data_IF_529049979370
#
_entry.id   IF_529049979370
#
_cell.length_a   1.000
_cell.length_b   1.000
_cell.length_c   1.000
_cell.angle_alpha   90.00
_cell.angle_beta   90.00
_cell.angle_gamma   90.00
#
_symmetry.space_group_name_H-M   'P 1'
#
loop_
_entity.id
_entity.type
_entity.pdbx_description
1 polymer ?
#
# COMPACT_ATOMS: atom_id res chain seq x y z
N UNK A 1 2.70 7.63 -33.23
CA UNK A 1 1.78 7.07 -32.16
C UNK A 1 3.05 7.10 -31.01
N UNK A 2 3.14 7.70 -29.81
CA UNK A 2 3.95 7.01 -28.58
C UNK A 2 3.38 5.89 -27.96
N UNK A 3 4.05 5.26 -27.86
CA UNK A 3 3.76 3.93 -27.11
C UNK A 3 4.19 3.82 -25.72
N UNK A 4 3.10 3.92 -24.82
CA UNK A 4 3.16 3.47 -23.61
C UNK A 4 3.23 2.16 -23.58
N UNK A 5 4.35 2.03 -22.96
CA UNK A 5 5.37 0.41 -23.09
C UNK A 5 5.51 0.35 -21.72
N UNK A 6 4.72 -1.07 -21.15
CA UNK A 6 4.44 -1.93 -20.21
C UNK A 6 6.12 -2.90 -19.92
N UNK A 7 7.03 -2.59 -18.66
CA UNK A 7 7.71 -3.56 -18.53
C UNK A 7 9.09 -3.35 -19.48
N UNK A 8 8.99 -2.25 -20.24
CA UNK A 8 10.45 -2.14 -21.44
C UNK A 8 11.66 -2.26 -20.98
N UNK A 9 11.90 -3.31 -21.75
CA UNK A 9 13.64 -4.12 -21.36
C UNK A 9 14.39 -3.57 -22.18
N UNK A 10 15.68 -3.23 -22.44
CA UNK A 10 16.74 -3.51 -23.41
C UNK A 10 16.87 -4.46 -24.71
N UNK A 11 16.44 -6.02 -23.92
CA UNK A 11 16.58 -6.95 -24.51
C UNK A 11 15.23 -7.77 -24.80
N UNK A 12 14.09 -7.36 -24.18
CA UNK A 12 13.18 -7.98 -24.81
C UNK A 12 11.66 -7.00 -24.70
N UNK A 13 10.85 -7.60 -25.83
CA UNK A 13 9.42 -7.14 -26.37
C UNK A 13 8.89 -6.81 -25.06
N UNK A 14 8.14 -5.47 -24.84
CA UNK A 14 7.28 -4.86 -23.66
C UNK A 14 6.29 -6.09 -23.46
N UNK A 15 5.68 -6.50 -22.68
CA UNK A 15 4.69 -7.75 -21.88
C UNK A 15 3.81 -7.20 -20.75
N UNK A 16 2.65 -7.26 -20.52
CA UNK A 16 1.33 -7.35 -20.67
C UNK A 16 2.04 -7.66 -18.62
N UNK A 17 0.91 -6.88 -17.80
CA UNK A 17 1.49 -7.26 -16.44
C UNK A 17 0.98 -8.08 -16.20
N UNK A 18 -0.52 -8.64 -17.01
CA UNK A 18 -1.60 -9.24 -16.50
C UNK A 18 -0.54 -11.32 -16.98
N UNK A 19 0.43 -11.08 -18.52
CA UNK A 19 0.63 -12.21 -18.64
C UNK A 19 1.36 -13.41 -17.57
N UNK A 20 1.85 -12.48 -16.58
CA UNK A 20 2.16 -13.49 -15.63
C UNK A 20 1.11 -14.21 -14.51
N UNK A 21 0.01 -14.17 -14.54
CA UNK A 21 -1.25 -14.16 -13.94
C UNK A 21 -1.81 -14.86 -14.51
N UNK A 22 -2.18 -14.89 -15.95
CA UNK A 22 -2.99 -15.25 -17.00
C UNK A 22 -3.70 -17.04 -16.54
N UNK A 23 -2.05 -17.69 -16.84
CA UNK A 23 -2.35 -19.55 -15.97
C UNK A 23 -2.95 -19.84 -14.63
N UNK A 24 -2.56 -18.42 -13.53
CA UNK A 24 -3.22 -18.73 -12.50
C UNK A 24 -5.24 -18.30 -12.70
N UNK A 25 -5.13 -17.67 -13.15
CA UNK A 25 -6.33 -17.02 -13.21
C UNK A 25 -7.44 -17.93 -14.12
N UNK A 26 -6.90 -19.35 -14.74
CA UNK A 26 -7.54 -19.98 -16.00
C UNK A 26 -7.69 -21.14 -14.76
N UNK A 27 -6.51 -21.39 -14.32
CA UNK A 27 -6.63 -22.75 -13.03
C UNK A 27 -7.78 -22.31 -12.17
N UNK A 28 -8.22 -20.93 -11.52
CA UNK A 28 -9.14 -20.33 -11.10
C UNK A 28 -10.37 -20.26 -11.27
N UNK A 29 -10.81 -20.18 -12.66
CA UNK A 29 -12.32 -20.84 -13.51
C UNK A 29 -12.25 -21.87 -13.58
N UNK A 30 -11.02 -22.48 -14.21
CA UNK A 30 -11.80 -24.01 -14.08
C UNK A 30 -11.67 -24.68 -13.04
N UNK A 31 -11.51 -24.55 -12.01
CA UNK A 31 -11.95 -25.04 -10.40
C UNK A 31 -13.14 -24.19 -10.26
N UNK A 32 -13.62 -23.10 -9.99
CA UNK A 32 -15.03 -22.73 -9.85
C UNK A 32 -16.03 -23.38 -10.74
N UNK A 33 -15.79 -23.68 -12.39
CA UNK A 33 -16.73 -24.07 -13.14
C UNK A 33 -16.84 -25.59 -13.04
N UNK A 34 -15.53 -26.31 -12.54
CA UNK A 34 -15.66 -28.02 -11.97
C UNK A 34 -16.31 -28.04 -10.40
N UNK A 35 -16.63 -27.26 -9.82
CA UNK A 35 -17.20 -26.60 -8.32
C UNK A 35 -18.84 -26.59 -8.71
N UNK A 36 -18.79 -25.57 -9.37
CA UNK A 36 -20.21 -25.87 -9.98
C UNK A 36 -21.15 -26.91 -10.71
N UNK A 37 -20.38 -27.55 -11.21
CA UNK A 37 -20.51 -28.99 -12.07
C UNK A 37 -20.71 -29.75 -10.89
N UNK A 38 -19.81 -30.46 -9.66
CA UNK A 38 -19.81 -30.95 -8.65
C UNK A 38 -20.91 -30.54 -8.10
N UNK A 39 -21.50 -29.50 -7.39
CA UNK A 39 -22.37 -29.03 -7.12
C UNK A 39 -23.88 -29.80 -7.49
N UNK A 40 -24.26 -29.90 -8.98
CA UNK A 40 -25.13 -30.26 -9.32
C UNK A 40 -25.60 -31.77 -9.35
N UNK A 41 -24.35 -32.38 -9.16
CA UNK A 41 -24.07 -33.92 -8.84
C UNK A 41 -24.06 -34.25 -7.28
N UNK A 42 -23.62 -33.49 -6.52
CA UNK A 42 -24.09 -33.78 -5.16
C UNK A 42 -25.51 -33.52 -4.68
N UNK A 43 -26.44 -32.52 -5.43
CA UNK A 43 -27.52 -32.48 -5.15
C UNK A 43 -28.36 -33.51 -5.43
N UNK A 44 -27.25 -34.87 -5.95
CA UNK A 44 -28.41 -35.54 -6.75
C UNK A 44 -27.18 -37.12 -5.95
N UNK A 45 -27.72 -37.29 -4.61
CA UNK A 45 -26.70 -38.66 -4.54
C UNK A 45 -26.84 -40.01 -4.91
N UNK A 46 -25.82 -40.49 -5.08
CA UNK A 46 -26.23 -41.89 -6.11
C UNK A 46 -26.42 -42.88 -4.66
N UNK A 47 -27.65 -43.61 -4.62
CA UNK A 47 -27.86 -44.79 -3.99
C UNK A 47 -27.46 -46.26 -4.62
N UNK A 48 -26.99 -46.66 -3.75
CA UNK A 48 -26.72 -48.39 -4.35
C UNK A 48 -27.64 -49.14 -2.87
N UNK A 49 -27.27 -50.75 -3.90
CA UNK A 49 -28.24 -51.52 -3.12
C UNK A 49 -27.36 -53.09 -2.62
N UNK A 50 -27.18 -53.26 -1.88
CA UNK A 50 -26.22 -54.62 -1.93
C UNK A 50 -27.17 -55.69 -1.70
N UNK A 51 -27.18 -56.83 -1.98
CA UNK A 51 -28.06 -57.79 -2.09
C UNK A 51 -29.36 -58.62 -2.07
N UNK A 52 -29.35 -58.13 -3.31
CA UNK A 52 -30.47 -58.35 -4.34
C UNK A 52 -30.18 -59.08 -6.00
N UNK A 53 -30.93 -60.09 -6.14
CA UNK A 53 -30.73 -60.92 -7.23
C UNK A 53 -30.91 -60.04 -8.41
N UNK A 54 -29.90 -60.17 -9.38
CA UNK A 54 -29.66 -59.60 -10.67
C UNK A 54 -31.40 -60.25 -11.54
N UNK A 55 -31.56 -59.53 -12.14
CA UNK A 55 -32.97 -59.26 -12.55
C UNK A 55 -32.04 -59.23 -14.01
N UNK A 56 -32.63 -59.97 -14.91
CA UNK A 56 -32.03 -59.92 -16.51
C UNK A 56 -33.08 -60.13 -17.38
N UNK A 57 -33.13 -59.78 -18.41
CA UNK A 57 -34.01 -59.58 -19.58
C UNK A 57 -33.95 -61.10 -20.85
N UNK A 58 -34.70 -61.37 -21.12
CA UNK A 58 -34.14 -62.00 -22.17
C UNK A 58 -32.97 -62.07 -23.02
N UNK A 59 -32.78 -60.98 -23.34
CA UNK A 59 -31.37 -60.82 -23.47
C UNK A 59 -30.34 -60.97 -23.40
N UNK A 60 -30.35 -61.35 -21.68
CA UNK A 60 -29.29 -61.63 -20.66
C UNK A 60 -28.79 -60.53 -20.33
N UNK A 61 -29.51 -58.94 -20.15
CA UNK A 61 -29.01 -57.61 -20.04
C UNK A 61 -29.78 -57.67 -18.49
N UNK A 62 -28.90 -57.11 -17.60
CA UNK A 62 -29.62 -56.46 -16.05
C UNK A 62 -30.04 -55.44 -16.16
N UNK A 63 -31.40 -55.98 -16.10
CA UNK A 63 -32.45 -54.75 -15.82
C UNK A 63 -32.63 -54.29 -14.61
N UNK A 64 -32.53 -52.79 -14.46
CA UNK A 64 -32.39 -51.61 -13.40
C UNK A 64 -33.40 -51.97 -12.56
N UNK A 65 -33.21 -52.98 -11.41
CA UNK A 65 -34.55 -53.27 -10.71
C UNK A 65 -35.43 -51.88 -9.75
N UNK A 66 -34.82 -50.93 -9.97
CA UNK A 66 -35.93 -50.03 -9.39
C UNK A 66 -35.18 -48.68 -10.64
N UNK A 67 -36.72 -47.58 -10.36
CA UNK A 67 -36.89 -46.62 -11.07
C UNK A 67 -36.79 -45.51 -9.70
N UNK A 68 -35.64 -45.04 -9.59
CA UNK A 68 -35.51 -44.27 -7.84
C UNK A 68 -36.02 -42.74 -8.77
N UNK A 69 -37.07 -43.11 -8.05
CA UNK A 69 -37.61 -41.01 -8.43
C UNK A 69 -38.12 -40.66 -6.94
N UNK A 70 -38.01 -39.55 -6.55
CA UNK A 70 -37.83 -38.75 -4.62
C UNK A 70 -38.62 -39.45 -4.07
N UNK A 71 -39.94 -39.54 -4.99
CA UNK A 71 -41.66 -40.14 -4.42
C UNK A 71 -42.09 -41.25 -4.27
N UNK A 72 -40.36 -42.31 -4.68
CA UNK A 72 -40.42 -43.93 -4.25
C UNK A 72 -40.26 -44.55 -3.63
N UNK A 73 -40.48 -45.40 -2.10
CA UNK A 73 -40.10 -46.27 -1.49
C UNK A 73 -39.38 -47.51 -1.99
N UNK A 74 -38.40 -47.58 -1.67
CA UNK A 74 -37.39 -48.00 -1.77
C UNK A 74 -37.77 -49.41 -0.75
N UNK A 75 -37.97 -50.96 -1.00
CA UNK A 75 -38.34 -52.21 -0.44
C UNK A 75 -37.83 -53.41 -0.66
N UNK A 76 -36.97 -53.94 -0.14
CA UNK A 76 -36.80 -55.30 -0.48
C UNK A 76 -37.02 -56.82 0.37
N UNK A 77 -37.63 -57.60 -0.25
CA UNK A 77 -37.99 -58.94 0.54
C UNK A 77 -37.34 -59.86 1.46
N UNK A 78 -35.59 -59.50 1.03
CA UNK A 78 -34.60 -60.05 1.78
C UNK A 78 -33.88 -59.52 2.39
N UNK A 79 -34.46 -60.23 4.06
CA UNK A 79 -33.25 -59.35 4.99
C UNK A 79 -31.49 -59.17 5.10
N UNK A 80 -31.34 -59.42 3.87
CA UNK A 80 -29.74 -59.08 3.72
C UNK A 80 -29.85 -57.96 2.79
N UNK A 81 -30.80 -57.47 2.05
CA UNK A 81 -30.49 -56.36 1.59
C UNK A 81 -30.49 -54.96 2.22
N UNK A 82 -29.54 -54.43 1.97
CA UNK A 82 -29.20 -53.01 2.63
C UNK A 82 -29.13 -51.59 1.32
N UNK A 83 -29.70 -50.95 1.75
CA UNK A 83 -29.65 -49.73 0.96
C UNK A 83 -28.84 -48.12 1.67
N UNK A 84 -27.70 -47.99 1.13
CA UNK A 84 -27.15 -47.12 1.06
C UNK A 84 -26.97 -45.92 -0.21
N UNK A 85 -26.28 -45.10 0.73
CA UNK A 85 -26.17 -43.56 0.04
C UNK A 85 -24.56 -43.90 -0.17
N UNK A 86 -24.03 -43.26 -1.25
CA UNK A 86 -22.84 -43.00 -1.51
C UNK A 86 -22.41 -41.33 -0.79
N UNK A 87 -21.40 -41.29 0.16
CA UNK A 87 -21.58 -40.32 0.96
C UNK A 87 -21.26 -38.63 -0.29
N UNK A 88 -22.29 -37.93 0.39
CA UNK A 88 -21.66 -36.39 -0.80
C UNK A 88 -20.55 -35.82 -0.86
N UNK A 89 -20.51 -35.64 -2.59
CA UNK A 89 -19.06 -34.62 -2.95
C UNK A 89 -19.17 -33.28 -1.78
N UNK A 90 -17.68 -33.36 -1.09
CA UNK A 90 -17.37 -31.98 -0.32
C UNK A 90 -17.01 -31.30 -0.98
N UNK A 91 -17.34 -29.90 -1.42
CA UNK A 91 -17.34 -28.87 -2.11
C UNK A 91 -16.32 -28.05 -1.30
N UNK A 92 -15.60 -28.49 -0.24
CA UNK A 92 -14.96 -27.56 0.61
C UNK A 92 -13.42 -27.61 0.08
N UNK A 93 -12.80 -29.20 -0.54
CA UNK A 93 -11.67 -28.73 -1.27
C UNK A 93 -11.74 -28.16 -2.37
N UNK A 94 -12.48 -27.67 -3.21
CA UNK A 94 -12.63 -26.15 -4.03
C UNK A 94 -12.18 -25.46 -3.73
N UNK A 95 -12.97 -24.95 -2.38
CA UNK A 95 -12.50 -23.61 -1.98
C UNK A 95 -11.70 -23.66 -1.11
N UNK A 96 -10.89 -24.62 -0.90
CA UNK A 96 -9.22 -24.37 0.02
C UNK A 96 -8.43 -24.11 -1.06
N UNK A 97 -8.69 -24.78 -2.58
CA UNK A 97 -7.56 -24.95 -3.71
C UNK A 97 -7.97 -23.10 -4.23
N UNK A 98 -8.85 -22.84 -4.48
CA UNK A 98 -9.13 -21.37 -5.06
C UNK A 98 -8.81 -20.20 -3.93
N UNK A 99 -9.11 -20.26 -2.70
CA UNK A 99 -7.95 -19.49 -1.76
C UNK A 99 -6.62 -19.65 -1.78
N UNK A 100 -5.89 -21.17 -1.75
CA UNK A 100 -4.47 -21.32 -2.47
C UNK A 100 -4.37 -20.38 -3.35
N UNK A 101 -4.75 -20.75 -4.50
CA UNK A 101 -4.71 -20.26 -6.06
C UNK A 101 -4.89 -18.40 -6.02
N UNK A 102 -5.40 -17.85 -5.01
CA UNK A 102 -5.53 -16.67 -4.89
C UNK A 102 -4.75 -15.91 -4.50
N UNK A 103 -3.97 -16.76 -3.25
CA UNK A 103 -2.84 -16.41 -2.36
C UNK A 103 -1.55 -16.33 -3.45
N UNK A 104 -1.50 -17.38 -4.32
CA UNK A 104 -0.17 -17.26 -5.17
C UNK A 104 -0.31 -16.43 -6.67
N UNK A 105 -2.20 -15.70 -6.73
CA UNK A 105 -1.64 -15.03 -7.51
C UNK A 105 -1.67 -13.48 -6.77
N UNK A 106 -2.00 -12.92 -5.47
CA UNK A 106 -1.81 -11.98 -5.32
C UNK A 106 0.01 -11.64 -4.50
N UNK A 107 0.63 -13.03 -4.54
CA UNK A 107 2.02 -13.03 -4.48
C UNK A 107 2.98 -12.47 -5.76
N UNK A 108 2.45 -13.15 -7.14
CA UNK A 108 2.95 -13.23 -7.87
C UNK A 108 2.60 -11.72 -8.47
N UNK A 109 1.56 -11.32 -8.88
CA UNK A 109 0.98 -10.08 -8.84
C UNK A 109 1.56 -8.92 -8.15
N UNK A 110 2.25 -9.46 -6.94
CA UNK A 110 2.29 -7.79 -6.19
C UNK A 110 0.86 -6.91 -5.65
N UNK A 111 0.13 -7.44 -5.59
CA UNK A 111 -1.33 -7.12 -5.18
C UNK A 111 -1.67 -7.44 -3.95
N UNK A 112 -1.55 -6.34 -2.91
CA UNK A 112 -1.79 -6.93 -1.59
C UNK A 112 -2.97 -7.81 -1.17
N UNK A 113 -2.65 -8.46 -0.78
CA UNK A 113 -3.65 -9.93 -0.47
C UNK A 113 -4.84 -9.75 0.30
N UNK A 114 -5.00 -8.38 1.38
CA UNK A 114 -5.68 -8.06 1.58
C UNK A 114 -7.24 -7.09 0.86
N UNK A 115 -6.53 -6.96 -0.33
CA UNK A 115 -7.58 -6.02 -1.15
C UNK A 115 -8.64 -7.47 -1.82
N UNK A 116 -8.13 -8.62 -1.94
CA UNK A 116 -9.09 -9.84 -2.58
C UNK A 116 -9.54 -11.04 -1.05
N UNK A 117 -9.47 -9.80 0.03
CA UNK A 117 -10.13 -10.61 1.59
C UNK A 117 -11.66 -9.89 1.54
N UNK A 118 -12.65 -10.29 1.34
CA UNK A 118 -14.11 -9.98 1.62
C UNK A 118 -14.40 -10.32 2.93
N UNK A 119 -14.14 -9.51 4.25
CA UNK A 119 -14.09 -9.37 5.47
C UNK A 119 -13.15 -10.03 5.91
N UNK A 120 -12.55 -9.20 7.07
CA UNK A 120 -11.37 -9.87 7.96
C UNK A 120 -11.19 -8.42 8.76
N UNK A 121 -10.24 -8.58 10.09
CA UNK A 121 -9.88 -7.46 11.17
C UNK A 121 -9.04 -6.69 9.65
N UNK A 122 -8.84 -5.76 9.41
CA UNK A 122 -8.51 -4.49 8.58
C UNK A 122 -7.04 -4.71 9.27
N UNK A 123 -5.95 -4.83 8.26
CA UNK A 123 -4.29 -4.41 9.09
C UNK A 123 -4.44 -3.23 9.94
N UNK A 124 -3.23 -2.86 10.78
CA UNK A 124 -3.18 -1.75 11.05
C UNK A 124 -2.46 -1.04 9.99
N UNK A 125 -2.42 0.42 10.57
CA UNK A 125 -1.74 1.11 9.68
C UNK A 125 -0.24 0.81 8.55
N UNK A 126 0.51 0.76 9.67
CA UNK A 126 2.24 -0.03 9.31
C UNK A 126 2.08 -1.21 8.61
N UNK A 127 1.12 -2.29 9.04
CA UNK A 127 1.15 -3.74 7.85
C UNK A 127 0.36 -2.99 7.10
N UNK A 128 -0.32 -2.17 6.78
CA UNK A 128 -1.32 -1.99 5.41
C UNK A 128 0.13 -1.47 4.31
N UNK A 129 1.09 -0.89 5.01
CA UNK A 129 1.97 -0.48 4.12
C UNK A 129 3.53 -1.47 3.88
N UNK A 130 3.65 -2.03 5.19
CA UNK A 130 4.27 -3.08 4.41
C UNK A 130 3.81 -3.99 3.07
N UNK A 131 2.40 -4.18 3.11
CA UNK A 131 2.41 -5.12 2.75
C UNK A 131 1.52 -4.57 0.92
N UNK A 132 1.96 -3.05 0.89
CA UNK A 132 1.46 -2.22 0.04
C UNK A 132 3.12 -2.28 -0.89
N UNK A 133 3.89 -2.24 0.35
CA UNK A 133 5.23 -1.94 -0.76
C UNK A 133 5.87 -2.59 -1.71
N UNK A 134 5.46 -4.00 -2.10
CA UNK A 134 5.43 -4.42 -3.31
C UNK A 134 4.94 -4.20 -4.50
N UNK A 135 3.54 -3.65 -4.15
CA UNK A 135 2.76 -2.77 -5.33
C UNK A 135 3.25 -1.37 -5.56
N UNK A 136 3.76 -0.68 -4.29
CA UNK A 136 4.22 0.86 -4.57
C UNK A 136 5.75 0.67 -5.71
N UNK A 137 6.38 -0.60 -5.16
CA UNK A 137 7.72 -0.37 -5.56
C UNK A 137 7.52 -0.66 -6.95
N UNK A 138 6.49 -1.49 -7.57
CA UNK A 138 5.73 -2.14 -8.93
C UNK A 138 5.37 -0.34 -9.76
N UNK A 139 4.52 0.25 -9.20
CA UNK A 139 4.22 1.73 -9.28
C UNK A 139 5.01 2.39 -9.81
N UNK A 140 5.99 2.65 -9.05
CA UNK A 140 7.15 3.79 -9.53
C UNK A 140 8.49 3.15 -10.59
N UNK A 141 8.35 1.28 -10.68
CA UNK A 141 8.97 0.87 -12.09
C UNK A 141 7.84 1.85 -12.80
N UNK A 142 6.51 1.68 -13.19
CA UNK A 142 5.85 2.29 -14.13
C UNK A 142 5.82 3.46 -14.27
N UNK A 143 5.84 4.19 -13.12
CA UNK A 143 6.45 5.98 -13.39
C UNK A 143 7.34 6.42 -14.12
N UNK A 144 8.42 5.49 -13.92
CA UNK A 144 9.62 5.75 -14.73
C UNK A 144 9.65 5.46 -16.08
N UNK A 145 8.69 4.34 -16.69
CA UNK A 145 8.50 4.09 -17.87
C UNK A 145 7.43 4.76 -18.82
N UNK A 146 6.75 5.20 -18.16
CA UNK A 146 5.60 6.00 -18.34
C UNK A 146 5.77 7.24 -18.66
N UNK A 147 6.48 7.71 -17.85
CA UNK A 147 7.37 9.49 -17.63
C UNK A 147 7.84 9.33 -19.14
N UNK A 148 8.75 8.96 -19.52
CA UNK A 148 9.46 8.87 -20.67
C UNK A 148 7.97 9.06 -22.13
N UNK A 149 7.44 8.40 -21.95
CA UNK A 149 6.33 8.26 -23.32
C UNK A 149 5.89 9.60 -22.95
N UNK A 150 4.93 10.04 -21.92
CA UNK A 150 4.56 11.32 -21.49
C UNK A 150 5.69 12.54 -21.91
N UNK A 151 6.68 12.35 -21.94
CA UNK A 151 7.97 13.62 -21.99
C UNK A 151 7.89 13.68 -24.10
N UNK A 152 7.50 12.56 -24.09
CA UNK A 152 7.86 12.43 -25.74
C UNK A 152 6.70 12.76 -26.32
N UNK A 153 5.45 12.65 -25.76
CA UNK A 153 4.11 13.21 -26.03
C UNK A 153 4.47 14.69 -25.76
N UNK A 154 4.54 14.93 -24.94
CA UNK A 154 4.81 16.63 -24.64
C UNK A 154 5.97 17.26 -25.94
N UNK A 155 7.11 16.74 -25.84
CA UNK A 155 7.74 17.63 -26.90
C UNK A 155 7.19 17.03 -28.49
N UNK A 156 6.40 15.84 -28.57
CA UNK A 156 5.60 16.14 -29.85
C UNK A 156 4.97 17.29 -30.31
N UNK A 157 3.71 17.41 -29.36
CA UNK A 157 3.11 18.62 -28.84
C UNK A 157 3.80 20.14 -28.91
N UNK A 158 5.01 20.16 -28.84
CA UNK A 158 5.86 21.63 -28.76
C UNK A 158 6.39 21.39 -30.27
N UNK A 159 6.82 20.51 -30.46
CA UNK A 159 6.58 20.18 -32.34
C UNK A 159 5.96 21.00 -33.08
N UNK A 160 4.71 20.55 -32.68
CA UNK A 160 3.12 20.88 -33.92
C UNK A 160 3.70 22.30 -33.57
N UNK A 161 4.12 23.36 -32.26
CA UNK A 161 3.94 24.68 -31.87
C UNK A 161 5.05 25.27 -32.49
N UNK A 162 6.00 25.18 -33.28
CA UNK A 162 6.83 24.92 -33.39
C UNK A 162 8.04 26.00 -32.33
N UNK A 163 7.97 25.28 -31.42
CA UNK A 163 8.17 25.94 -30.23
C UNK A 163 9.54 25.06 -29.34
N UNK A 164 10.93 26.08 -29.48
CA UNK A 164 12.05 25.45 -29.00
C UNK A 164 12.20 24.15 -28.07
N UNK A 165 10.87 24.36 -27.02
CA UNK A 165 11.14 23.09 -25.99
C UNK A 165 10.48 21.56 -26.74
N UNK A 166 10.18 21.52 -27.78
CA UNK A 166 10.17 20.72 -28.64
C UNK A 166 11.47 19.37 -28.77
N UNK A 167 12.51 20.27 -28.33
CA UNK A 167 13.61 19.45 -27.76
C UNK A 167 14.33 19.19 -26.51
N UNK A 168 13.65 19.67 -25.65
CA UNK A 168 13.56 19.51 -24.30
C UNK A 168 13.68 18.27 -23.62
N UNK A 169 14.52 17.53 -23.98
CA UNK A 169 15.39 16.29 -23.47
C UNK A 169 15.71 16.30 -22.04
N UNK A 170 15.66 17.04 -21.27
CA UNK A 170 16.03 16.87 -19.84
C UNK A 170 14.84 17.03 -19.27
N UNK A 171 13.55 17.47 -19.83
CA UNK A 171 12.07 17.77 -19.40
C UNK A 171 11.40 16.10 -18.40
N UNK A 172 11.12 16.54 -17.64
CA UNK A 172 11.12 15.28 -16.36
C UNK A 172 9.53 15.30 -15.84
N UNK A 173 9.06 13.74 -16.07
CA UNK A 173 7.73 13.93 -15.39
C UNK A 173 7.55 13.99 -13.73
N UNK A 174 6.81 14.74 -13.64
CA UNK A 174 6.40 15.05 -12.16
C UNK A 174 5.57 14.34 -11.83
N UNK A 175 5.18 13.03 -11.20
CA UNK A 175 4.44 12.27 -10.35
C UNK A 175 4.18 12.42 -8.58
N UNK A 176 3.19 11.97 -8.15
CA UNK A 176 2.59 12.37 -7.07
C UNK A 176 3.04 11.18 -6.49
N UNK A 177 3.53 11.02 -5.20
CA UNK A 177 3.89 9.71 -4.18
C UNK A 177 2.82 8.93 -4.43
N UNK A 178 2.87 7.68 -4.92
CA UNK A 178 2.17 6.74 -4.96
C UNK A 178 2.12 6.05 -3.45
N UNK A 179 3.25 6.25 -2.54
CA UNK A 179 2.78 5.68 -1.26
C UNK A 179 1.49 6.19 -0.34
N UNK A 180 1.04 5.37 0.51
CA UNK A 180 -0.26 5.92 0.96
C UNK A 180 0.62 6.76 2.20
N UNK A 181 0.53 7.97 2.77
CA UNK A 181 0.85 7.88 3.93
C UNK A 181 0.46 9.17 5.05
N UNK A 182 -0.01 9.53 6.36
CA UNK A 182 -0.88 10.03 6.73
C UNK A 182 -0.19 11.48 6.40
N UNK A 183 -0.82 12.88 6.51
CA UNK A 183 -0.69 14.20 6.45
C UNK A 183 0.69 14.33 7.67
N UNK A 184 0.38 13.69 8.63
CA UNK A 184 1.55 14.56 9.59
C UNK A 184 2.85 13.64 9.77
N UNK A 185 2.80 12.30 9.57
CA UNK A 185 3.80 11.59 9.40
C UNK A 185 4.90 12.08 7.89
N UNK A 186 4.08 12.36 6.77
CA UNK A 186 4.54 13.47 5.35
C UNK A 186 5.50 14.56 6.09
N UNK A 187 4.30 15.75 7.12
CA UNK A 187 5.14 16.81 7.14
C UNK A 187 6.28 16.72 8.31
N UNK A 188 6.08 15.74 8.80
CA UNK A 188 7.56 15.12 9.89
C UNK A 188 8.83 14.89 9.18
N UNK A 189 8.63 13.90 8.08
CA UNK A 189 9.45 13.64 7.27
C UNK A 189 9.97 14.67 6.27
N UNK A 190 8.88 15.85 6.01
CA UNK A 190 9.66 16.86 5.52
C UNK A 190 10.78 17.87 6.64
N UNK A 191 10.27 17.99 7.31
CA UNK A 191 10.48 18.93 8.81
C UNK A 191 11.89 18.29 8.65
N UNK A 192 12.02 16.72 9.09
CA UNK A 192 13.66 16.01 9.03
C UNK A 192 14.56 16.23 7.95
N UNK A 193 13.97 16.31 6.76
CA UNK A 193 14.92 16.85 5.50
C UNK A 193 15.03 18.23 5.54
N UNK A 194 14.18 19.14 6.15
CA UNK A 194 14.77 20.67 6.25
C UNK A 194 15.81 20.72 7.31
N UNK A 195 15.81 19.80 7.94
CA UNK A 195 16.60 20.17 9.50
C UNK A 195 18.42 19.20 8.78
N UNK A 196 18.42 18.31 7.83
CA UNK A 196 19.45 18.20 6.73
C UNK A 196 20.11 18.90 6.09
N UNK A 197 19.17 19.77 5.53
CA UNK A 197 19.37 21.22 4.87
C UNK A 197 18.94 21.51 3.21
N UNK A 198 17.82 20.60 3.10
CA UNK A 198 17.09 20.58 2.03
C UNK A 198 16.76 21.65 1.28
N UNK A 199 16.87 21.86 -0.17
CA UNK A 199 16.11 23.55 -0.43
C UNK A 199 15.18 23.44 0.22
N UNK A 200 14.36 24.57 0.29
CA UNK A 200 12.56 24.57 0.44
C UNK A 200 11.93 24.44 -0.31
N UNK A 201 12.36 24.93 -2.05
CA UNK A 201 11.63 24.55 -3.10
C UNK A 201 11.46 23.19 -3.41
N UNK A 202 12.67 22.31 -2.95
CA UNK A 202 12.73 20.72 -3.23
C UNK A 202 11.59 20.32 -2.14
N UNK A 203 11.43 21.10 -0.44
CA UNK A 203 10.84 20.24 0.22
C UNK A 203 9.26 20.73 -0.51
N UNK A 204 8.44 22.03 -0.67
CA UNK A 204 7.55 22.24 -1.19
C UNK A 204 7.18 21.13 -2.64
N UNK A 205 8.21 21.07 -3.44
CA UNK A 205 8.16 20.11 -4.68
C UNK A 205 7.69 18.38 -3.76
N UNK A 206 8.72 18.30 -3.19
CA UNK A 206 8.32 16.91 -2.35
C UNK A 206 6.97 16.80 -1.38
N UNK A 207 6.38 17.87 -0.68
CA UNK A 207 5.15 18.37 0.00
C UNK A 207 3.61 18.25 -1.19
N UNK A 208 3.94 18.31 -3.12
CA UNK A 208 3.00 17.78 -3.71
C UNK A 208 2.51 19.45 -4.21
N UNK A 209 2.91 20.26 -4.10
CA UNK A 209 3.24 21.67 -4.67
C UNK A 209 3.65 21.65 -6.15
N UNK A 210 2.90 21.90 -7.13
CA UNK A 210 2.84 22.24 -8.40
C UNK A 210 4.35 23.42 -8.23
N UNK A 211 5.26 23.66 -9.89
CA UNK A 211 6.04 25.09 -9.80
C UNK A 211 5.28 26.28 -10.04
N UNK A 212 4.28 26.06 -10.51
CA UNK A 212 3.32 26.91 -10.47
C UNK A 212 2.83 27.72 -9.07
N UNK A 213 2.48 26.99 -8.33
CA UNK A 213 2.15 27.26 -6.75
C UNK A 213 3.77 27.75 -5.95
N UNK A 214 4.99 26.88 -5.93
CA UNK A 214 6.15 27.05 -5.87
C UNK A 214 6.47 28.90 -5.62
N UNK A 215 6.11 29.00 -7.33
CA UNK A 215 6.57 30.11 -7.77
C UNK A 215 5.55 31.69 -7.19
N UNK A 216 4.44 31.00 -6.88
CA UNK A 216 3.38 31.83 -5.87
C UNK A 216 3.76 32.21 -4.81
N UNK A 217 4.36 30.76 -3.99
CA UNK A 217 4.83 31.33 -2.72
C UNK A 217 5.90 32.15 -2.58
N UNK A 218 7.04 31.58 -3.34
CA UNK A 218 8.29 32.78 -3.67
C UNK A 218 7.82 34.12 -3.10
N UNK A 219 6.69 34.50 -4.14
CA UNK A 219 5.99 35.66 -4.36
C UNK A 219 5.25 36.53 -3.32
N UNK A 220 4.42 35.74 -2.56
CA UNK A 220 3.91 35.83 -1.41
C UNK A 220 4.99 35.82 0.12
N UNK A 221 5.72 35.17 -0.35
CA UNK A 221 6.94 35.74 0.82
C UNK A 221 7.76 36.67 0.78
N UNK A 222 7.89 37.29 -0.72
CA UNK A 222 9.19 38.64 -0.98
C UNK A 222 8.32 39.49 -0.13
N UNK A 223 6.69 39.78 -0.95
CA UNK A 223 5.74 40.37 -0.21
C UNK A 223 5.68 40.48 1.36
N UNK A 224 5.94 39.78 1.96
CA UNK A 224 5.80 39.21 3.25
C UNK A 224 6.66 40.10 4.01
N UNK A 225 8.19 39.42 3.76
CA UNK A 225 9.11 40.07 4.00
C UNK A 225 9.29 41.31 3.43
N UNK A 226 9.00 42.23 2.51
CA UNK A 226 8.62 43.20 2.42
C UNK A 226 7.63 44.20 3.46
N UNK A 227 6.75 43.61 3.72
CA UNK A 227 5.53 44.49 5.04
C UNK A 227 6.39 43.95 5.80
N UNK A 228 7.35 43.05 6.59
CA UNK A 228 7.78 42.94 7.63
C UNK A 228 9.10 43.61 7.59
N UNK A 229 9.74 44.49 6.50
CA UNK A 229 10.80 45.19 6.91
C UNK A 229 10.15 46.56 6.97
N UNK A 230 8.82 47.18 6.13
CA UNK A 230 8.54 48.44 6.07
C UNK A 230 7.81 48.52 7.74
N UNK A 231 6.62 47.53 8.12
CA UNK A 231 6.73 46.91 9.69
C UNK A 231 7.96 47.67 11.01
N UNK A 232 8.88 46.90 10.54
CA UNK A 232 9.83 47.43 11.69
C UNK A 232 10.72 48.47 11.11
N UNK A 233 10.50 49.55 10.04
CA UNK A 233 10.82 50.90 9.97
C UNK A 233 9.77 51.84 10.19
N UNK A 234 8.83 51.16 10.50
CA UNK A 234 7.33 51.97 11.01
C UNK A 234 7.58 52.30 12.09
N UNK A 235 7.74 50.91 12.80
CA UNK A 235 7.41 50.79 14.37
C UNK A 235 9.02 49.93 14.70
N UNK A 236 10.03 50.79 14.95
CA UNK A 236 11.41 50.42 15.50
C UNK A 236 10.92 50.13 17.21
N UNK A 237 11.46 48.62 17.66
CA UNK A 237 11.44 48.55 18.69
C UNK A 237 11.82 49.57 19.48
N UNK A 238 11.86 50.22 21.01
CA UNK A 238 12.32 50.93 21.67
C UNK A 238 13.39 49.67 22.25
N UNK A 239 14.78 50.58 22.01
CA UNK A 239 15.89 50.09 22.68
C UNK A 239 15.69 50.16 24.17
N UNK A 240 15.54 48.92 24.79
CA UNK A 240 15.86 49.22 26.20
C UNK A 240 16.84 49.71 26.35
N UNK A 241 16.76 51.19 27.28
CA UNK A 241 17.34 52.23 28.07
C UNK A 241 18.50 51.21 28.72
N UNK A 242 19.86 51.28 28.96
CA UNK A 242 20.45 50.54 29.82
C UNK A 242 20.11 51.13 31.02
N UNK A 243 19.93 50.25 31.88
CA UNK A 243 19.50 50.88 33.26
C UNK A 243 20.22 52.26 34.00
N UNK A 244 19.69 53.28 34.32
CA UNK A 244 20.43 54.56 34.54
C UNK A 244 21.51 53.76 35.70
N UNK A 245 22.73 54.78 35.36
CA UNK A 245 23.98 53.80 36.41
C UNK A 245 23.49 54.92 37.92
N UNK A 246 24.54 54.62 38.97
CA UNK A 246 23.58 54.51 40.51
C UNK A 246 23.84 55.77 40.62
N UNK A 247 22.25 56.91 41.05
CA UNK A 247 22.30 57.96 41.63
C UNK A 247 23.39 58.04 42.86
N UNK A 248 24.18 58.71 43.24
CA UNK A 248 25.08 59.41 44.31
C UNK A 248 24.14 58.69 45.85
N UNK A 249 25.07 57.79 46.22
CA UNK A 249 25.31 57.49 47.96
C UNK A 249 23.81 57.50 48.82
N UNK A 250 23.62 56.96 49.23
CA UNK A 250 23.09 57.01 50.74
C UNK A 250 24.23 56.11 51.88
N UNK A 251 24.70 56.66 52.94
CA UNK A 251 25.85 55.94 53.99
C UNK A 251 25.49 54.67 54.81
N UNK A 252 24.58 53.56 54.05
CA UNK A 252 24.05 52.72 55.03
C UNK A 252 24.47 50.76 55.18
N UNK A 253 25.11 50.91 53.89
CA UNK A 253 25.23 49.64 53.22
C UNK A 253 26.59 49.26 53.69
N UNK A 254 27.84 50.10 53.95
CA UNK A 254 29.29 49.40 53.58
C UNK A 254 29.76 48.73 54.73
N UNK A 255 29.02 47.93 56.05
CA UNK A 255 29.43 47.55 57.10
C UNK A 255 29.11 45.55 56.96
N UNK A 256 28.81 45.04 56.11
CA UNK A 256 28.44 43.68 56.01
C UNK A 256 29.00 43.12 55.35
N UNK A 257 30.85 43.24 54.58
CA UNK A 257 31.50 42.77 54.06
C UNK A 257 32.83 42.50 54.14
N UNK A 258 32.80 42.19 55.90
CA UNK A 258 34.27 41.71 56.35
C UNK A 258 33.72 40.75 57.24
N UNK A 259 34.07 39.64 56.54
CA UNK A 259 34.10 38.14 57.16
C UNK A 259 34.85 36.98 56.38
N UNK A 260 36.16 36.93 56.26
CA UNK A 260 36.73 35.64 56.05
C UNK A 260 36.32 34.79 56.99
N UNK A 261 35.91 33.26 56.46
CA UNK A 261 36.45 32.25 56.96
C UNK A 261 37.61 31.17 56.28
N UNK A 262 38.59 31.66 57.26
CA UNK A 262 39.56 30.89 57.77
C UNK A 262 39.73 29.40 56.90
N UNK A 263 40.75 28.85 57.00
CA UNK A 263 40.98 27.21 55.96
C UNK A 263 41.30 26.49 57.29
N UNK A 264 40.89 24.82 57.35
CA UNK A 264 41.49 24.35 58.07
C UNK A 264 41.54 23.03 57.55
N UNK A 265 43.14 22.98 57.62
CA UNK A 265 43.78 21.02 57.23
C UNK A 265 43.95 20.35 58.15
N UNK A 266 43.44 19.19 58.21
CA UNK A 266 43.50 17.94 58.58
C UNK A 266 42.46 17.00 58.51
N UNK A 267 42.91 16.40 57.37
CA UNK A 267 42.97 14.85 57.72
C UNK A 267 42.94 14.20 56.83
N UNK A 268 44.51 13.56 56.37
CA UNK A 268 44.80 12.06 55.79
C UNK A 268 44.87 11.14 57.10
N UNK A 269 44.23 10.14 56.25
CA UNK A 269 44.66 8.66 56.87
C UNK A 269 43.02 7.88 56.97
N UNK A 270 42.99 7.07 56.00
CA UNK A 270 42.54 5.33 56.17
C UNK A 270 42.25 4.73 55.17
N UNK A 271 43.31 4.34 55.09
CA UNK A 271 43.06 2.75 53.91
C UNK A 271 42.24 1.82 54.22
N UNK A 272 41.18 0.94 53.22
CA UNK A 272 41.25 -0.13 52.87
C UNK A 272 40.57 -0.35 51.39
#
# INVERSE_FOLDING_TARGET
MVPISNRSRLLRDPVSDLHVVIPIQDAINKTVADALVASEYAAWPQRYVTGLEIVEDEHGNPVEPFKVAVDKLLQAEDPQAKFGQFEAADLGNYVTLVEMLVQHMASISRIPFHYFLNGGVVPSGESITAAEAGLIAKTRERMLHFGEAWEEVMRLCFKVLDDPRSKAYSAETIWKDPENRTEAQHMDALLKLQMIGVPRDQLLSDAGYTPQQIARFQDMREADAKAAMELAKKYPMPVPEPPAGPVGMSKAAQQTAVKRPQGNSGNQARKS
#
